data_IF_597918874170
#
_entry.id   IF_597918874170
#
_cell.length_a   1.000
_cell.length_b   1.000
_cell.length_c   1.000
_cell.angle_alpha   90.00
_cell.angle_beta   90.00
_cell.angle_gamma   90.00
#
_symmetry.space_group_name_H-M   'P 1'
#
loop_
_entity.id
_entity.type
_entity.pdbx_description
1 polymer ?
#
# COMPACT_ATOMS: atom_id res chain seq x y z
N UNK A 1 12.82 13.40 -58.65
CA UNK A 1 13.42 11.94 -59.16
C UNK A 1 13.62 11.61 -57.65
N UNK A 2 12.52 9.97 -57.27
CA UNK A 2 13.01 8.84 -57.46
C UNK A 2 14.24 7.99 -57.03
N UNK A 3 14.29 7.60 -55.94
CA UNK A 3 14.92 6.39 -55.40
C UNK A 3 14.72 5.89 -53.99
N UNK A 4 13.77 5.22 -53.86
CA UNK A 4 13.37 3.83 -53.32
C UNK A 4 14.73 3.14 -53.21
N UNK A 5 15.33 3.28 -51.52
CA UNK A 5 16.22 1.53 -51.42
C UNK A 5 16.28 1.68 -50.20
N UNK A 6 15.12 0.54 -49.67
CA UNK A 6 15.38 -1.11 -49.70
C UNK A 6 15.51 -0.92 -47.87
N UNK A 7 14.37 -1.23 -47.80
CA UNK A 7 14.15 -1.81 -45.73
C UNK A 7 14.67 -3.27 -45.81
N UNK A 8 16.04 -3.31 -45.19
CA UNK A 8 16.80 -4.55 -44.63
C UNK A 8 15.83 -4.55 -43.21
N UNK A 9 15.36 -5.90 -43.24
CA UNK A 9 14.87 -6.33 -42.38
C UNK A 9 16.04 -7.73 -41.61
N UNK A 10 17.02 -7.10 -40.37
CA UNK A 10 17.43 -8.37 -40.26
C UNK A 10 16.82 -9.14 -39.06
N UNK A 11 16.61 -9.88 -39.43
CA UNK A 11 16.37 -11.26 -38.90
C UNK A 11 17.21 -11.28 -37.52
N UNK A 12 16.42 -11.25 -35.77
CA UNK A 12 17.25 -11.42 -34.87
C UNK A 12 16.84 -12.93 -34.62
N UNK A 13 17.60 -13.65 -34.59
CA UNK A 13 17.34 -15.18 -34.62
C UNK A 13 17.23 -15.36 -33.15
N UNK A 14 16.57 -15.85 -32.60
CA UNK A 14 16.23 -16.50 -30.70
C UNK A 14 17.03 -17.38 -30.79
N UNK A 15 18.15 -17.25 -29.88
CA UNK A 15 18.99 -18.17 -29.09
C UNK A 15 17.86 -18.76 -28.43
N UNK A 16 17.48 -19.52 -28.77
CA UNK A 16 16.60 -20.49 -27.71
C UNK A 16 17.95 -21.16 -26.98
N UNK A 17 18.08 -21.24 -25.74
CA UNK A 17 19.29 -21.55 -24.62
C UNK A 17 18.44 -22.94 -24.29
N UNK A 18 18.73 -23.99 -24.64
CA UNK A 18 17.57 -25.30 -24.33
C UNK A 18 18.88 -25.80 -23.46
N UNK A 19 18.37 -25.93 -21.75
CA UNK A 19 18.98 -26.16 -21.15
C UNK A 19 18.36 -28.01 -20.63
N UNK A 20 19.11 -28.91 -21.44
CA UNK A 20 18.90 -30.34 -21.38
C UNK A 20 19.49 -30.37 -19.86
N UNK A 21 18.16 -31.09 -18.72
CA UNK A 21 18.85 -31.55 -17.97
C UNK A 21 18.66 -33.35 -17.91
N UNK A 22 19.72 -33.40 -18.05
CA UNK A 22 20.10 -34.87 -18.10
C UNK A 22 20.01 -35.21 -16.58
N UNK A 23 18.87 -36.19 -15.72
CA UNK A 23 18.47 -37.02 -14.59
C UNK A 23 19.48 -38.12 -14.92
N UNK A 24 20.67 -38.36 -14.01
CA UNK A 24 21.18 -39.38 -13.43
C UNK A 24 20.04 -40.50 -13.35
N UNK A 25 19.71 -41.44 -13.38
CA UNK A 25 19.21 -42.52 -13.27
C UNK A 25 20.25 -43.04 -12.01
N UNK A 26 20.45 -42.81 -10.74
CA UNK A 26 21.11 -43.78 -10.47
C UNK A 26 20.37 -44.12 -8.73
N UNK A 27 19.94 -45.86 -8.69
CA UNK A 27 19.22 -46.25 -8.08
C UNK A 27 19.84 -46.28 -6.65
N UNK A 28 19.86 -45.24 -5.73
CA UNK A 28 20.38 -45.07 -4.57
C UNK A 28 19.64 -46.54 -3.48
N UNK A 29 20.55 -47.42 -3.16
CA UNK A 29 19.85 -48.47 -2.29
C UNK A 29 19.81 -47.59 -0.95
N UNK A 30 18.82 -47.65 -0.16
CA UNK A 30 18.53 -47.08 0.90
C UNK A 30 19.22 -48.06 2.07
N UNK A 31 20.62 -47.52 2.07
CA UNK A 31 21.32 -47.90 3.22
C UNK A 31 21.18 -47.11 4.49
N UNK A 32 20.07 -47.74 5.28
CA UNK A 32 20.00 -47.12 6.47
C UNK A 32 21.15 -47.05 7.05
N UNK A 33 22.53 -46.72 7.60
CA UNK A 33 23.63 -46.52 8.77
C UNK A 33 23.16 -45.35 8.94
N UNK A 34 22.90 -45.61 10.53
CA UNK A 34 23.15 -45.06 11.79
C UNK A 34 24.04 -43.61 11.20
N UNK A 35 23.40 -42.78 11.89
CA UNK A 35 24.17 -41.77 12.95
C UNK A 35 25.18 -41.47 13.20
N UNK A 36 25.70 -40.31 12.52
CA UNK A 36 27.43 -39.74 12.95
C UNK A 36 26.73 -38.04 13.47
N UNK A 37 26.41 -38.22 14.23
CA UNK A 37 25.67 -36.29 14.66
C UNK A 37 26.98 -35.85 14.88
N UNK A 38 27.33 -35.09 13.73
CA UNK A 38 28.14 -34.11 14.13
C UNK A 38 27.72 -32.87 14.83
N UNK A 39 28.30 -33.22 16.33
CA UNK A 39 28.11 -32.24 17.64
C UNK A 39 28.91 -30.82 17.14
N UNK A 40 28.46 -30.18 16.19
CA UNK A 40 28.62 -28.73 15.90
C UNK A 40 26.83 -28.30 16.10
N UNK A 41 26.92 -27.05 16.66
CA UNK A 41 25.76 -26.39 17.61
C UNK A 41 24.75 -27.14 18.14
N UNK A 42 25.30 -27.49 19.44
CA UNK A 42 24.68 -28.49 20.83
C UNK A 42 22.76 -28.74 20.20
N UNK A 43 23.07 -30.04 20.84
CA UNK A 43 21.83 -30.72 20.73
C UNK A 43 20.37 -30.07 20.53
N UNK A 44 19.68 -29.86 19.75
CA UNK A 44 18.54 -28.72 19.71
C UNK A 44 17.44 -29.85 20.64
N UNK A 45 17.48 -28.56 21.94
CA UNK A 45 16.36 -29.20 22.45
C UNK A 45 15.30 -29.01 21.97
N UNK A 46 13.99 -29.76 22.27
CA UNK A 46 12.85 -28.74 21.25
C UNK A 46 12.14 -28.39 21.99
N UNK A 47 12.25 -26.61 21.95
CA UNK A 47 11.82 -25.86 22.65
C UNK A 47 9.90 -26.11 22.63
N UNK A 48 10.03 -25.78 23.68
CA UNK A 48 8.41 -26.06 23.29
C UNK A 48 7.91 -24.86 22.04
N UNK A 49 6.45 -24.77 21.46
CA UNK A 49 6.65 -24.34 19.89
C UNK A 49 5.97 -22.37 20.96
N UNK A 50 7.06 -22.26 20.21
CA UNK A 50 6.95 -20.78 21.21
C UNK A 50 5.29 -19.85 20.92
N UNK A 51 4.63 -19.59 21.98
CA UNK A 51 3.48 -18.85 21.66
C UNK A 51 3.81 -17.31 21.32
N UNK A 52 3.00 -17.21 20.07
CA UNK A 52 2.94 -16.20 19.25
C UNK A 52 2.67 -14.62 20.24
N UNK A 53 3.83 -13.99 20.05
CA UNK A 53 4.18 -12.62 20.30
C UNK A 53 2.34 -11.52 20.37
N UNK A 54 2.36 -10.89 21.07
CA UNK A 54 1.04 -10.13 21.21
C UNK A 54 1.39 -9.38 20.00
N UNK A 55 2.89 -8.73 19.60
CA UNK A 55 3.01 -7.76 18.29
C UNK A 55 2.61 -8.35 16.77
N UNK A 56 3.17 -9.74 16.92
CA UNK A 56 2.93 -10.87 15.82
C UNK A 56 1.64 -11.02 15.33
N UNK A 57 0.87 -11.26 16.39
CA UNK A 57 -0.62 -11.29 16.59
C UNK A 57 -1.27 -10.05 15.64
N UNK A 58 -0.96 -9.04 16.39
CA UNK A 58 -1.64 -7.86 15.97
C UNK A 58 -0.90 -7.51 14.18
N UNK A 59 0.81 -8.08 13.60
CA UNK A 59 0.73 -7.79 12.64
C UNK A 59 0.39 -8.83 11.45
N UNK A 60 -0.37 -10.06 12.12
CA UNK A 60 -1.30 -10.95 11.33
C UNK A 60 -2.80 -10.66 10.85
N UNK A 61 -3.19 -9.88 11.93
CA UNK A 61 -4.64 -9.47 12.03
C UNK A 61 -4.69 -8.46 11.27
N UNK A 62 -3.89 -7.24 10.74
CA UNK A 62 -3.90 -6.25 10.19
C UNK A 62 -3.24 -6.55 8.69
N UNK A 63 -2.68 -7.73 8.51
CA UNK A 63 -2.55 -8.23 7.06
C UNK A 63 -3.58 -9.01 6.64
N UNK A 64 -4.18 -9.71 7.45
CA UNK A 64 -6.07 -10.28 7.50
C UNK A 64 -6.54 -9.28 6.78
N UNK A 65 -6.82 -8.18 7.81
CA UNK A 65 -7.76 -7.49 7.19
C UNK A 65 -7.66 -6.56 5.26
N UNK A 66 -6.03 -6.36 5.38
CA UNK A 66 -6.02 -6.10 4.10
C UNK A 66 -6.22 -6.79 3.12
N UNK A 67 -5.60 -7.99 2.59
CA UNK A 67 -6.12 -9.15 1.98
C UNK A 67 -7.73 -9.20 2.55
N UNK A 68 -8.80 -9.17 3.18
CA UNK A 68 -10.10 -9.18 3.31
C UNK A 68 -10.36 -8.39 2.09
N UNK A 69 -10.40 -6.93 2.62
CA UNK A 69 -10.36 -5.62 2.11
C UNK A 69 -10.21 -5.42 0.44
N UNK A 70 -8.69 -6.45 0.16
CA UNK A 70 -8.54 -6.02 -1.23
C UNK A 70 -9.46 -7.28 -2.12
N UNK A 71 -9.63 -8.33 -1.23
CA UNK A 71 -10.33 -9.56 -1.81
C UNK A 71 -11.84 -9.28 -1.97
N UNK A 72 -12.59 -8.36 -1.73
CA UNK A 72 -13.57 -8.00 -1.15
C UNK A 72 -13.56 -7.06 -2.90
N UNK A 73 -12.70 -6.39 -2.83
CA UNK A 73 -12.72 -5.53 -4.72
C UNK A 73 -12.23 -4.00 -3.95
N UNK A 74 -11.99 -3.92 -2.56
CA UNK A 74 -11.20 -2.60 -2.35
C UNK A 74 -10.16 -2.22 -3.21
N UNK A 75 -10.38 -0.59 -3.15
CA UNK A 75 -9.29 0.07 -3.69
C UNK A 75 -7.69 0.33 -2.72
N UNK A 76 -6.70 0.00 -3.19
CA UNK A 76 -5.62 -0.90 -2.84
C UNK A 76 -4.88 0.83 -2.98
N UNK A 77 -3.91 1.44 -1.81
CA UNK A 77 -3.37 2.93 -2.30
C UNK A 77 -2.30 2.70 -1.48
N UNK A 78 -1.50 3.21 -1.89
CA UNK A 78 0.02 3.17 -1.61
C UNK A 78 0.34 4.63 -0.99
N UNK A 79 0.92 4.67 0.26
CA UNK A 79 0.81 5.70 0.89
C UNK A 79 1.77 6.71 1.17
N UNK A 80 2.67 7.85 0.95
CA UNK A 80 3.43 8.46 1.12
C UNK A 80 3.28 9.51 2.66
N UNK A 81 4.79 9.76 2.95
CA UNK A 81 5.07 10.77 3.77
C UNK A 81 5.97 11.65 3.56
N UNK A 82 5.71 13.09 4.18
CA UNK A 82 6.60 14.35 3.87
C UNK A 82 6.31 14.87 5.05
N UNK A 83 7.48 15.65 5.78
CA UNK A 83 7.69 17.44 5.94
C UNK A 83 6.88 18.00 5.89
N UNK A 84 6.20 18.36 7.03
CA UNK A 84 5.20 19.56 6.43
C UNK A 84 6.07 21.16 6.19
N UNK A 85 5.72 21.60 4.75
CA UNK A 85 6.30 22.47 4.38
C UNK A 85 7.71 22.09 3.55
N UNK A 86 7.92 20.94 3.16
CA UNK A 86 8.78 20.40 2.20
C UNK A 86 8.64 20.51 0.99
N UNK A 87 9.40 20.33 -0.25
CA UNK A 87 9.40 20.55 -1.31
C UNK A 87 8.03 18.99 -2.33
N UNK A 88 7.38 19.93 -2.92
CA UNK A 88 6.47 18.70 -3.58
C UNK A 88 7.02 16.94 -3.87
N UNK A 89 8.08 17.24 -4.37
CA UNK A 89 8.52 15.95 -4.79
C UNK A 89 9.65 15.22 -3.86
N UNK A 90 9.45 16.13 -2.57
CA UNK A 90 10.00 15.06 -1.37
C UNK A 90 9.14 14.18 -0.86
N UNK A 91 8.72 13.11 -1.10
CA UNK A 91 7.61 12.00 -0.85
C UNK A 91 8.41 10.74 -0.25
N UNK A 92 8.33 10.27 0.76
CA UNK A 92 8.84 9.14 1.33
C UNK A 92 8.05 7.94 1.35
N UNK A 93 8.24 6.67 0.66
CA UNK A 93 6.85 5.52 0.82
C UNK A 93 7.02 5.05 2.20
N UNK A 94 6.23 5.03 2.83
CA UNK A 94 5.54 4.28 4.31
C UNK A 94 5.05 2.99 4.29
N UNK A 95 3.97 2.93 2.96
CA UNK A 95 3.29 1.29 3.05
C UNK A 95 2.16 1.69 1.93
N UNK A 96 1.44 0.57 2.17
CA UNK A 96 -0.36 0.73 1.52
C UNK A 96 -0.88 0.85 2.55
N UNK A 97 -2.43 0.85 1.56
CA UNK A 97 -3.51 0.36 2.95
C UNK A 97 -4.64 0.35 1.43
N UNK A 98 -5.39 -0.87 1.90
CA UNK A 98 -6.82 -1.21 1.06
C UNK A 98 -7.98 -0.20 1.83
N UNK A 99 -8.70 0.27 1.10
CA UNK A 99 -9.61 0.95 1.62
C UNK A 99 -11.04 0.11 1.04
N UNK A 100 -12.10 -0.22 1.64
CA UNK A 100 -13.47 -0.78 0.97
C UNK A 100 -14.21 0.28 0.16
N UNK A 101 -14.63 0.08 -0.35
CA UNK A 101 -15.30 0.96 -1.67
C UNK A 101 -16.79 1.59 -0.90
N UNK A 102 -16.74 3.28 -1.63
CA UNK A 102 -17.76 3.67 -0.74
C UNK A 102 -16.79 4.52 0.58
N UNK A 103 -15.92 4.06 1.21
CA UNK A 103 -15.26 4.92 2.63
C UNK A 103 -13.85 6.19 1.36
N UNK A 104 -13.85 6.81 2.51
CA UNK A 104 -12.46 7.64 2.38
C UNK A 104 -11.22 7.29 2.40
N UNK A 105 -10.14 7.80 1.60
CA UNK A 105 -8.71 7.45 2.17
C UNK A 105 -8.38 7.63 3.52
N UNK A 106 -8.43 9.36 3.32
CA UNK A 106 -8.26 10.14 4.12
C UNK A 106 -8.16 9.67 5.46
N UNK A 107 -9.24 8.94 5.82
CA UNK A 107 -10.51 8.56 6.87
C UNK A 107 -9.43 7.98 7.49
N UNK A 108 -9.04 6.87 6.58
CA UNK A 108 -8.37 5.38 6.61
C UNK A 108 -7.07 5.64 7.02
N UNK A 109 -6.73 6.56 6.21
CA UNK A 109 -4.69 7.14 6.57
C UNK A 109 -4.69 7.54 8.23
N UNK A 110 -5.62 8.55 8.50
CA UNK A 110 -5.84 8.74 9.67
C UNK A 110 -6.13 7.97 11.37
N UNK A 111 -7.28 7.41 10.86
CA UNK A 111 -7.64 6.31 11.69
C UNK A 111 -6.04 5.09 12.09
N UNK A 112 -5.00 5.01 10.95
CA UNK A 112 -4.36 4.30 11.88
C UNK A 112 -2.49 5.23 11.50
N UNK A 113 -2.87 6.28 11.51
CA UNK A 113 -1.74 7.39 12.27
C UNK A 113 -0.53 7.08 12.87
N UNK A 114 -1.14 6.73 13.88
CA UNK A 114 0.24 6.36 14.87
C UNK A 114 1.60 5.19 14.25
N UNK A 115 0.71 4.33 13.96
CA UNK A 115 1.26 2.89 13.15
C UNK A 115 2.27 3.37 12.10
N UNK A 116 1.90 4.19 11.06
CA UNK A 116 2.61 4.93 10.01
C UNK A 116 3.48 5.72 10.11
N UNK A 117 3.14 6.93 11.34
CA UNK A 117 4.05 7.19 11.91
C UNK A 117 5.59 6.32 12.45
N UNK A 118 5.39 5.57 13.28
CA UNK A 118 6.08 4.31 14.19
C UNK A 118 6.68 3.65 12.55
N UNK A 119 6.03 3.21 11.92
CA UNK A 119 6.53 2.59 10.24
C UNK A 119 7.94 3.16 9.63
N UNK A 120 7.54 4.85 9.39
CA UNK A 120 8.21 5.84 8.79
C UNK A 120 9.83 5.92 8.96
N UNK A 121 9.50 6.62 10.29
CA UNK A 121 10.25 6.70 11.64
C UNK A 121 11.52 4.82 11.62
N UNK A 122 11.21 4.01 12.05
CA UNK A 122 11.86 2.48 11.72
C UNK A 122 12.65 2.67 10.55
N UNK A 123 11.75 3.04 9.41
CA UNK A 123 12.75 2.94 7.61
C UNK A 123 13.46 4.16 7.60
N UNK A 124 13.51 4.90 8.20
CA UNK A 124 13.70 6.63 8.07
C UNK A 124 14.38 7.31 9.44
N UNK A 125 15.11 6.83 10.37
CA UNK A 125 15.22 7.44 11.31
C UNK A 125 15.82 8.96 11.38
N UNK A 126 16.37 9.36 10.24
CA UNK A 126 16.44 11.06 10.00
C UNK A 126 15.30 12.15 10.26
N UNK A 127 13.84 11.28 10.55
CA UNK A 127 12.57 12.14 10.22
C UNK A 127 12.13 11.82 11.81
N UNK A 128 12.98 11.02 13.06
CA UNK A 128 12.32 10.93 14.43
C UNK A 128 12.50 12.40 14.66
N UNK A 129 11.52 12.62 15.92
CA UNK A 129 11.17 14.03 15.84
C UNK A 129 10.30 14.88 15.25
N UNK A 130 10.08 14.63 13.84
CA UNK A 130 9.21 15.22 12.83
C UNK A 130 8.37 14.79 13.12
N UNK A 131 7.54 13.95 13.97
CA UNK A 131 6.25 13.30 13.75
C UNK A 131 5.12 13.66 13.95
N UNK A 132 5.11 14.67 14.33
CA UNK A 132 4.11 15.65 14.55
C UNK A 132 3.68 16.44 13.57
N UNK A 133 4.41 17.21 12.56
CA UNK A 133 4.45 17.53 11.30
C UNK A 133 4.52 16.46 10.18
N UNK A 134 4.48 15.64 10.00
CA UNK A 134 4.10 14.62 8.95
C UNK A 134 2.53 15.13 8.44
N UNK A 135 2.40 15.27 7.29
CA UNK A 135 1.61 15.09 6.18
C UNK A 135 2.23 13.47 5.41
N UNK A 136 0.35 13.10 5.14
CA UNK A 136 0.32 12.05 4.33
C UNK A 136 -0.25 12.39 2.56
N UNK A 137 0.66 11.39 1.94
CA UNK A 137 -0.09 11.49 0.53
C UNK A 137 -0.61 10.12 0.28
N UNK A 138 -1.50 10.34 -0.89
CA UNK A 138 -1.99 8.99 -1.39
C UNK A 138 -1.77 8.72 -3.15
N UNK A 139 -1.80 7.25 -3.84
CA UNK A 139 -1.86 7.09 -4.81
C UNK A 139 -2.19 5.74 -5.11
N UNK A 140 -3.49 5.71 -6.06
CA UNK A 140 -4.00 4.60 -6.41
C UNK A 140 -2.68 3.14 -6.78
N UNK A 141 -2.47 2.12 -6.10
CA UNK A 141 -1.78 1.25 -6.34
C UNK A 141 -1.41 0.76 -7.68
N UNK A 142 -2.72 0.69 -8.54
CA UNK A 142 -2.74 0.25 -9.67
C UNK A 142 -1.96 1.47 -11.04
N UNK A 143 -2.19 2.39 -10.56
CA UNK A 143 -1.24 3.53 -10.94
C UNK A 143 -0.47 4.53 -10.25
N UNK A 144 0.59 3.83 -10.65
CA UNK A 144 1.97 4.30 -9.39
C UNK A 144 2.47 5.43 -10.17
N UNK A 145 1.86 6.38 -11.33
CA UNK A 145 2.31 7.26 -11.93
C UNK A 145 1.71 8.22 -12.00
N UNK A 146 0.20 8.19 -11.30
CA UNK A 146 -0.57 9.24 -10.60
C UNK A 146 0.26 10.29 -10.17
N UNK A 147 -0.20 11.55 -9.89
CA UNK A 147 0.28 12.57 -8.64
C UNK A 147 -0.07 11.98 -7.27
N UNK A 148 1.18 12.25 -6.42
CA UNK A 148 0.22 11.72 -4.90
C UNK A 148 -0.53 13.15 -4.68
N UNK A 149 -1.59 12.49 -4.41
CA UNK A 149 -2.72 13.65 -3.37
C UNK A 149 -2.60 13.24 -2.44
N UNK A 150 -2.86 14.60 -1.26
CA UNK A 150 -2.39 14.94 0.30
C UNK A 150 -3.49 14.53 1.17
N UNK A 151 -3.25 13.98 1.85
CA UNK A 151 -4.75 13.78 2.52
C UNK A 151 -5.05 14.96 4.09
N UNK A 152 -6.10 15.38 3.88
CA UNK A 152 -6.72 16.22 4.73
C UNK A 152 -7.38 15.44 6.22
N UNK A 153 -6.92 15.66 6.88
CA UNK A 153 -7.57 14.99 8.16
C UNK A 153 -8.92 16.16 8.43
N UNK A 154 -10.32 15.58 8.34
CA UNK A 154 -11.52 16.27 7.99
C UNK A 154 -11.86 16.69 7.13
N UNK A 155 -11.46 16.19 6.18
CA UNK A 155 -12.14 15.99 4.10
C UNK A 155 -13.86 15.04 4.43
N UNK A 156 -14.48 15.14 5.80
CA UNK A 156 -15.43 15.11 5.88
C UNK A 156 -16.46 15.64 4.53
N UNK A 157 -17.09 15.21 3.79
CA UNK A 157 -17.99 15.36 2.71
C UNK A 157 -18.64 16.96 3.48
N UNK A 158 -18.66 17.79 2.81
CA UNK A 158 -18.76 19.14 3.56
C UNK A 158 -20.49 19.16 4.08
N UNK A 159 -21.22 18.77 4.92
CA UNK A 159 -22.22 18.96 4.44
C UNK A 159 -22.89 20.01 4.02
N UNK A 160 -22.72 20.52 3.37
CA UNK A 160 -23.17 21.66 2.29
C UNK A 160 -23.07 22.51 1.16
N UNK A 161 -22.44 21.77 0.38
CA UNK A 161 -22.28 21.90 -1.16
C UNK A 161 -22.00 20.63 -2.08
N UNK A 162 -23.08 19.92 -1.90
CA UNK A 162 -23.48 18.78 -3.22
C UNK A 162 -23.57 19.97 -4.37
N UNK A 163 -23.23 18.98 -5.89
CA UNK A 163 -23.90 19.52 -6.62
C UNK A 163 -25.15 19.29 -6.79
N UNK A 164 -25.82 18.73 -6.25
CA UNK A 164 -27.25 19.12 -6.34
C UNK A 164 -27.92 20.38 -5.57
N UNK A 165 -27.28 20.92 -4.84
CA UNK A 165 -27.52 21.75 -3.89
C UNK A 165 -27.61 23.18 -4.50
N UNK A 166 -26.85 23.71 -5.23
CA UNK A 166 -26.59 24.83 -6.22
C UNK A 166 -27.43 25.02 -7.25
N UNK A 167 -27.78 23.34 -7.69
CA UNK A 167 -29.07 23.69 -8.97
C UNK A 167 -30.20 24.22 -8.17
N UNK A 168 -30.32 23.74 -7.02
CA UNK A 168 -31.64 23.93 -6.06
C UNK A 168 -32.10 25.22 -5.66
N UNK A 169 -30.54 26.00 -5.32
CA UNK A 169 -30.87 27.23 -5.41
C UNK A 169 -30.78 27.76 -6.35
N UNK A 170 -30.30 27.72 -7.73
CA UNK A 170 -30.92 28.95 -8.63
C UNK A 170 -32.09 28.24 -9.68
N UNK A 171 -32.96 26.78 -9.21
CA UNK A 171 -33.80 26.83 -9.80
C UNK A 171 -35.06 26.91 -8.96
N UNK A 172 -34.92 27.18 -7.72
CA UNK A 172 -35.84 27.61 -6.56
C UNK A 172 -36.29 28.93 -6.93
N UNK A 173 -37.70 29.10 -7.35
CA UNK A 173 -38.27 30.48 -7.61
C UNK A 173 -38.38 31.00 -6.37
N UNK A 174 -38.03 30.61 -4.73
CA UNK A 174 -37.72 31.96 -3.79
C UNK A 174 -36.50 31.69 -3.34
N UNK A 175 -35.72 32.89 -3.26
CA UNK A 175 -34.30 32.90 -2.45
C UNK A 175 -34.15 32.72 -1.53
N UNK A 176 -33.57 32.03 -0.84
CA UNK A 176 -33.17 31.52 0.38
C UNK A 176 -31.87 31.69 0.91
N UNK A 177 -31.34 32.45 0.57
CA UNK A 177 -30.20 32.82 0.29
C UNK A 177 -29.72 33.80 1.88
N UNK A 178 -31.08 34.19 2.52
CA UNK A 178 -30.84 34.93 3.72
C UNK A 178 -31.78 34.43 4.80
N UNK A 179 -32.24 33.16 4.63
CA UNK A 179 -32.45 32.28 5.71
C UNK A 179 -31.22 31.73 6.87
N UNK A 180 -31.16 32.23 7.74
CA UNK A 180 -30.68 31.57 9.10
C UNK A 180 -30.90 30.20 9.69
N UNK A 181 -29.95 29.59 9.26
CA UNK A 181 -30.12 27.96 10.17
C UNK A 181 -30.30 28.26 11.47
N UNK A 182 -31.36 26.71 11.63
CA UNK A 182 -32.03 27.15 13.11
C UNK A 182 -31.43 26.34 13.84
N UNK A 183 -31.32 27.19 15.35
CA UNK A 183 -30.00 26.37 16.07
C UNK A 183 -30.62 24.90 16.07
N UNK A 184 -29.46 24.11 16.07
CA UNK A 184 -29.37 22.90 16.23
C UNK A 184 -29.04 22.60 17.71
N UNK A 185 -29.98 22.61 18.47
CA UNK A 185 -30.38 22.26 19.93
C UNK A 185 -29.05 20.52 19.91
N UNK A 186 -28.35 20.67 20.95
CA UNK A 186 -27.50 19.19 20.66
C UNK A 186 -27.87 18.32 21.30
#
# INVERSE_FOLDING_TARGET
>A
MKTFALFLIAAITNLSWSFTVTAPSRALEVRRDVSLAAEGFGKAEEKAPREMSENYKKKIAERDRYDDIAGQGGQEYNIYVRQFGSDDESWFPCGAIAVPRGAQVSDAVFANEESLKKAIVRTYPKLEGFEQEFEFGFNLKVYPDDPIETATKGGARAPGLSFGNWISTLLSPVDNSGVKPPPVEE
#
